data_IF_725761216939
#
_entry.id   IF_725761216939
#
_cell.length_a   1.000
_cell.length_b   1.000
_cell.length_c   1.000
_cell.angle_alpha   90.00
_cell.angle_beta   90.00
_cell.angle_gamma   90.00
#
_symmetry.space_group_name_H-M   'P 1'
#
loop_
_entity.id
_entity.type
_entity.pdbx_description
1 polymer ?
#
# COMPACT_ATOMS: atom_id res chain seq x y z
N UNK A 1 -38.45 -3.10 22.80
CA UNK A 1 -37.98 -1.43 22.37
C UNK A 1 -36.28 -1.73 21.21
N UNK A 2 -36.99 -2.06 20.32
CA UNK A 2 -35.55 -2.28 19.26
C UNK A 2 -35.15 -1.77 18.92
N UNK A 3 -33.35 -1.78 18.99
CA UNK A 3 -32.76 -0.51 18.27
C UNK A 3 -32.16 -0.74 16.63
N UNK A 4 -31.91 0.01 16.06
CA UNK A 4 -31.86 0.64 14.82
C UNK A 4 -29.87 0.21 14.33
N UNK A 5 -29.82 -0.12 13.89
CA UNK A 5 -28.19 -1.07 13.47
C UNK A 5 -28.28 -0.33 12.23
N UNK A 6 -27.53 0.87 12.15
CA UNK A 6 -26.99 0.97 10.53
C UNK A 6 -26.15 0.16 9.82
N UNK A 7 -26.53 -0.54 8.64
CA UNK A 7 -26.18 -0.95 7.50
C UNK A 7 -26.96 -1.37 6.70
N UNK A 8 -27.19 -0.86 5.84
CA UNK A 8 -28.33 -1.01 4.40
C UNK A 8 -28.37 0.03 3.61
N UNK A 9 -27.32 1.08 3.64
CA UNK A 9 -27.46 1.68 2.12
C UNK A 9 -26.21 1.57 1.56
N UNK A 10 -25.72 0.70 1.18
CA UNK A 10 -24.33 0.45 0.38
C UNK A 10 -25.12 -0.35 -0.73
N UNK A 11 -24.79 -0.14 -1.86
CA UNK A 11 -24.72 -1.27 -3.07
C UNK A 11 -26.02 -0.74 -4.30
N UNK A 12 -26.14 0.70 -4.77
CA UNK A 12 -26.68 0.77 -5.96
C UNK A 12 -26.32 0.22 -7.43
N UNK A 13 -26.91 -0.56 -8.08
CA UNK A 13 -26.90 -0.91 -9.54
C UNK A 13 -26.63 -0.15 -10.66
N UNK A 14 -25.59 -0.39 -11.72
CA UNK A 14 -26.38 0.39 -12.69
C UNK A 14 -25.03 -1.10 -13.57
N UNK A 15 -26.22 -1.49 -14.97
CA UNK A 15 -26.12 -2.05 -15.52
C UNK A 15 -25.22 -1.66 -17.03
N UNK A 16 -25.24 -2.96 -17.98
CA UNK A 16 -24.84 -2.98 -18.97
C UNK A 16 -24.82 -1.02 -20.40
N UNK A 17 -23.31 -1.57 -20.98
CA UNK A 17 -23.36 -0.46 -22.60
C UNK A 17 -22.14 -1.21 -22.84
N UNK A 18 -22.30 -1.28 -24.26
CA UNK A 18 -21.59 -2.19 -25.01
C UNK A 18 -20.44 -1.27 -25.80
N UNK A 19 -19.42 -2.25 -26.49
CA UNK A 19 -18.04 -1.66 -26.78
C UNK A 19 -18.39 -1.21 -28.54
N UNK A 20 -17.41 -0.28 -29.21
CA UNK A 20 -17.13 0.21 -30.22
C UNK A 20 -15.62 0.32 -30.51
N UNK A 21 -15.21 -0.58 -31.12
CA UNK A 21 -13.86 -0.51 -32.06
C UNK A 21 -13.52 0.29 -33.14
N UNK A 22 -12.41 1.25 -32.71
CA UNK A 22 -11.82 1.91 -33.73
C UNK A 22 -10.22 1.83 -33.37
N UNK A 23 -9.08 1.29 -34.32
CA UNK A 23 -7.64 1.09 -35.00
C UNK A 23 -7.14 1.76 -35.27
N UNK A 24 -5.89 2.39 -34.94
CA UNK A 24 -5.18 2.94 -36.37
C UNK A 24 -3.17 2.79 -35.59
N UNK A 25 -2.54 2.36 -36.76
CA UNK A 25 -1.31 1.73 -36.53
C UNK A 25 -0.51 2.94 -36.62
N UNK A 26 0.63 1.90 -35.87
CA UNK A 26 2.10 2.10 -35.87
C UNK A 26 2.71 3.19 -35.36
N UNK A 27 3.71 3.24 -35.05
CA UNK A 27 5.02 2.61 -34.61
C UNK A 27 6.58 2.98 -33.87
N UNK A 28 7.25 2.52 -33.50
CA UNK A 28 8.75 2.52 -32.79
C UNK A 28 9.10 3.43 -31.69
N UNK A 29 9.52 2.24 -30.54
CA UNK A 29 10.61 2.67 -29.42
C UNK A 29 11.52 3.13 -29.97
N UNK A 30 12.58 4.24 -28.94
CA UNK A 30 13.42 3.33 -28.12
C UNK A 30 13.15 3.91 -26.71
N UNK A 31 14.12 3.07 -25.85
CA UNK A 31 14.51 3.02 -24.49
C UNK A 31 15.11 4.46 -24.21
N UNK A 32 14.49 4.77 -22.99
CA UNK A 32 15.04 5.91 -22.12
C UNK A 32 14.59 6.02 -20.80
N UNK A 33 15.53 5.28 -19.92
CA UNK A 33 15.42 6.17 -18.47
C UNK A 33 14.42 7.03 -17.82
N UNK A 34 13.45 6.44 -17.19
CA UNK A 34 12.68 7.35 -16.51
C UNK A 34 13.62 8.07 -15.23
N UNK A 35 14.02 9.03 -15.45
CA UNK A 35 14.67 10.16 -14.25
C UNK A 35 13.12 11.11 -14.64
N UNK A 36 12.57 11.25 -13.83
CA UNK A 36 10.83 11.65 -12.89
C UNK A 36 11.85 12.69 -12.40
N UNK A 37 12.35 13.63 -12.80
CA UNK A 37 12.49 15.30 -11.97
C UNK A 37 10.82 15.57 -12.46
N UNK A 38 9.25 15.58 -11.43
CA UNK A 38 8.99 16.88 -11.27
C UNK A 38 9.69 17.43 -10.38
N UNK A 39 9.69 18.62 -10.49
CA UNK A 39 9.95 19.77 -10.25
C UNK A 39 8.56 20.32 -9.58
N UNK A 40 8.15 19.74 -8.46
CA UNK A 40 7.97 20.25 -7.35
C UNK A 40 7.71 21.76 -7.25
N UNK A 41 7.08 22.96 -7.64
CA UNK A 41 7.29 23.90 -7.46
C UNK A 41 6.88 24.07 -6.34
N UNK A 42 8.00 24.84 -5.35
CA UNK A 42 8.26 25.20 -4.15
C UNK A 42 7.58 26.93 -4.13
N UNK A 43 6.40 26.95 -4.74
CA UNK A 43 5.56 28.31 -4.72
C UNK A 43 5.55 28.78 -3.23
N UNK A 44 6.64 29.91 -2.90
CA UNK A 44 6.51 30.75 -1.94
C UNK A 44 4.84 31.43 -1.94
N UNK A 45 4.66 31.61 -0.35
CA UNK A 45 3.84 31.91 0.16
C UNK A 45 3.51 33.64 -0.48
N UNK A 46 2.30 33.72 -1.41
CA UNK A 46 2.01 35.19 -1.63
C UNK A 46 0.50 35.16 -1.50
N UNK A 47 0.58 35.35 -0.33
CA UNK A 47 -0.89 36.13 0.56
C UNK A 47 -1.67 37.02 -0.17
N UNK A 48 -2.44 36.91 -0.79
CA UNK A 48 -3.36 38.00 -1.52
C UNK A 48 -4.89 37.07 -1.68
N UNK A 49 -5.60 37.33 -0.43
CA UNK A 49 -7.63 36.94 -0.44
C UNK A 49 -7.90 37.83 -1.07
N UNK A 50 -8.69 38.23 -2.44
CA UNK A 50 -9.65 38.44 -3.00
C UNK A 50 -10.83 38.37 -2.72
N UNK A 51 -11.80 39.08 -3.07
CA UNK A 51 -13.31 38.47 -2.33
C UNK A 51 -13.91 37.37 -3.72
N UNK A 52 -13.26 36.79 -4.36
CA UNK A 52 -13.49 35.97 -5.40
C UNK A 52 -13.05 34.37 -4.86
N UNK A 53 -12.54 34.32 -3.59
CA UNK A 53 -11.61 32.92 -3.40
C UNK A 53 -12.65 31.83 -2.72
N UNK A 54 -13.96 32.61 -2.06
CA UNK A 54 -14.58 31.82 -1.80
C UNK A 54 -15.82 31.09 -2.91
N UNK A 55 -16.07 31.52 -4.01
CA UNK A 55 -16.11 31.10 -5.44
C UNK A 55 -15.41 29.74 -5.81
N UNK A 56 -14.55 30.60 -5.94
CA UNK A 56 -12.97 29.42 -6.51
C UNK A 56 -12.75 28.11 -5.63
N UNK A 57 -13.32 28.39 -4.50
CA UNK A 57 -12.73 27.42 -3.03
C UNK A 57 -13.82 25.75 -3.47
N UNK A 58 -15.08 26.44 -3.77
CA UNK A 58 -16.43 26.13 -3.46
C UNK A 58 -16.19 25.16 -5.21
N UNK A 59 -16.12 25.61 -6.14
CA UNK A 59 -15.87 25.33 -7.43
C UNK A 59 -14.82 24.18 -7.86
N UNK A 60 -13.30 24.76 -7.10
CA UNK A 60 -12.65 23.45 -6.78
C UNK A 60 -13.07 22.44 -6.01
N UNK A 61 -13.33 22.29 -4.96
CA UNK A 61 -13.86 21.18 -4.23
C UNK A 61 -15.61 19.93 -4.86
N UNK A 62 -16.15 20.89 -5.40
CA UNK A 62 -16.95 20.19 -6.58
C UNK A 62 -16.45 19.04 -7.35
N UNK A 63 -15.17 20.57 -8.46
CA UNK A 63 -14.44 19.67 -9.40
C UNK A 63 -13.94 17.99 -8.32
N UNK A 64 -13.23 18.56 -7.46
CA UNK A 64 -12.73 17.37 -6.91
C UNK A 64 -13.64 16.10 -6.71
N UNK A 65 -14.49 16.37 -6.20
CA UNK A 65 -15.78 15.45 -5.72
C UNK A 65 -16.21 14.44 -7.03
N UNK A 66 -16.41 15.75 -8.09
CA UNK A 66 -16.52 14.85 -9.02
C UNK A 66 -15.68 13.86 -10.06
N UNK A 67 -14.06 14.36 -9.95
CA UNK A 67 -13.27 13.54 -10.65
C UNK A 67 -13.03 12.17 -9.75
N UNK A 68 -13.00 12.53 -8.20
CA UNK A 68 -12.87 11.38 -7.71
C UNK A 68 -14.03 10.33 -7.74
N UNK A 69 -15.42 10.66 -7.69
CA UNK A 69 -16.29 9.84 -8.32
C UNK A 69 -16.09 8.94 -9.74
N UNK A 70 -15.92 10.21 -10.65
CA UNK A 70 -15.42 9.33 -11.82
C UNK A 70 -14.56 8.03 -11.93
N UNK A 71 -13.17 8.73 -11.25
CA UNK A 71 -12.47 7.98 -11.22
C UNK A 71 -12.75 6.14 -10.25
N UNK A 72 -13.39 6.63 -9.31
CA UNK A 72 -13.70 5.01 -8.35
C UNK A 72 -14.83 4.54 -9.16
N UNK A 73 -15.52 5.13 -10.32
CA UNK A 73 -17.19 4.14 -11.06
C UNK A 73 -16.32 3.95 -12.11
N UNK A 74 -14.92 4.32 -12.45
CA UNK A 74 -14.20 3.33 -13.62
C UNK A 74 -13.31 1.88 -13.44
N UNK A 75 -14.07 1.01 -13.08
CA UNK A 75 -13.57 -0.27 -13.36
C UNK A 75 -13.39 -1.21 -14.41
N UNK A 76 -12.33 -1.87 -14.65
CA UNK A 76 -12.47 -3.33 -15.68
C UNK A 76 -12.91 -3.96 -15.25
N UNK A 77 -13.04 -5.25 -15.80
CA UNK A 77 -13.78 -6.17 -15.57
C UNK A 77 -12.57 -6.85 -14.26
N UNK A 78 -11.60 -7.13 -15.21
CA UNK A 78 -10.33 -7.74 -14.19
C UNK A 78 -10.18 -7.51 -12.82
N UNK A 79 -10.79 -6.19 -12.66
CA UNK A 79 -10.46 -5.11 -11.05
C UNK A 79 -11.91 -5.33 -10.17
N UNK A 80 -12.77 -5.51 -11.26
CA UNK A 80 -14.16 -6.06 -10.78
C UNK A 80 -14.26 -7.62 -10.03
N UNK A 81 -13.82 -8.68 -10.87
CA UNK A 81 -13.55 -10.17 -10.47
C UNK A 81 -12.39 -10.10 -9.48
N UNK A 82 -11.50 -9.52 -9.08
CA UNK A 82 -10.05 -9.38 -8.16
C UNK A 82 -10.68 -8.71 -7.04
N UNK A 83 -11.65 -8.03 -6.86
CA UNK A 83 -12.73 -7.27 -5.65
C UNK A 83 -13.80 -8.07 -5.21
N UNK A 84 -14.40 -8.89 -6.10
CA UNK A 84 -15.47 -9.68 -5.66
C UNK A 84 -14.57 -10.76 -5.02
N UNK A 85 -13.36 -11.34 -5.04
CA UNK A 85 -13.02 -12.63 -4.84
C UNK A 85 -12.25 -11.99 -3.34
N UNK A 86 -11.70 -10.47 -3.54
CA UNK A 86 -10.98 -10.07 -1.93
C UNK A 86 -12.64 -9.84 -1.28
N UNK A 87 -13.66 -9.49 -1.52
CA UNK A 87 -14.42 -9.22 -0.58
C UNK A 87 -14.69 -10.56 0.14
N UNK A 88 -15.19 -11.89 -1.15
CA UNK A 88 -15.29 -12.87 -0.17
C UNK A 88 -14.57 -13.83 0.87
N UNK A 89 -13.23 -13.25 0.52
CA UNK A 89 -12.28 -13.80 1.06
C UNK A 89 -11.96 -12.85 2.62
N UNK A 90 -12.33 -11.98 2.76
CA UNK A 90 -12.24 -10.78 3.29
C UNK A 90 -13.56 -11.44 4.66
N UNK A 91 -14.92 -11.96 4.01
CA UNK A 91 -16.24 -12.40 4.47
C UNK A 91 -16.00 -13.62 5.31
N UNK A 92 -15.37 -14.48 4.59
CA UNK A 92 -14.87 -15.61 4.84
C UNK A 92 -14.11 -15.85 6.03
N UNK A 93 -12.79 -15.37 5.87
CA UNK A 93 -12.17 -14.61 7.43
C UNK A 93 -12.77 -14.42 8.51
N UNK A 94 -13.69 -13.59 8.52
CA UNK A 94 -14.07 -12.61 9.80
C UNK A 94 -14.85 -13.69 10.15
N UNK A 95 -16.03 -14.47 9.56
CA UNK A 95 -16.70 -15.47 9.76
C UNK A 95 -15.65 -16.79 10.57
N UNK A 96 -14.30 -17.06 10.17
CA UNK A 96 -13.36 -17.97 10.61
C UNK A 96 -12.70 -17.30 11.98
N UNK A 97 -12.79 -16.51 11.97
CA UNK A 97 -12.11 -15.54 13.03
C UNK A 97 -12.89 -15.51 14.41
N UNK A 98 -13.57 -16.62 14.75
CA UNK A 98 -14.39 -16.53 15.96
C UNK A 98 -13.01 -17.27 16.65
N UNK A 99 -12.54 -16.52 17.54
CA UNK A 99 -11.61 -16.49 18.47
C UNK A 99 -10.08 -16.11 18.47
N UNK A 100 -9.91 -15.31 17.45
CA UNK A 100 -9.04 -13.95 17.18
C UNK A 100 -7.30 -14.46 17.53
N UNK A 101 -7.58 -15.79 17.46
CA UNK A 101 -5.90 -16.04 17.34
C UNK A 101 -5.26 -16.20 15.91
N UNK A 102 -4.94 -15.59 15.74
CA UNK A 102 -3.85 -15.37 14.64
C UNK A 102 -2.32 -16.58 14.72
N UNK A 103 -2.52 -17.41 13.71
CA UNK A 103 -1.37 -17.81 13.57
C UNK A 103 -0.16 -17.19 13.86
N UNK A 104 0.28 -16.26 14.17
CA UNK A 104 1.42 -15.28 14.55
C UNK A 104 1.55 -14.99 15.82
N UNK A 105 0.35 -15.56 16.57
CA UNK A 105 0.40 -15.66 18.60
C UNK A 105 0.31 -14.13 18.93
N UNK A 106 0.71 -13.46 18.16
CA UNK A 106 -0.04 -11.59 18.29
C UNK A 106 -1.44 -11.13 18.77
N UNK A 107 -1.70 -11.56 20.21
CA UNK A 107 -2.97 -10.62 19.99
C UNK A 107 -2.72 -9.45 19.95
N UNK A 108 -3.45 -8.80 18.58
CA UNK A 108 -4.12 -7.16 18.14
C UNK A 108 -5.51 -6.86 18.61
N UNK A 109 -5.34 -5.78 19.08
CA UNK A 109 -6.63 -5.26 18.98
C UNK A 109 -7.30 -4.78 18.16
N UNK A 110 -8.13 -5.54 16.99
CA UNK A 110 -8.80 -5.58 15.61
C UNK A 110 -7.56 -6.72 14.37
N UNK A 111 -7.05 -7.14 15.27
CA UNK A 111 -6.40 -8.81 14.53
C UNK A 111 -5.16 -7.86 13.29
N UNK A 112 -4.20 -9.36 13.32
CA UNK A 112 -3.10 -9.43 12.91
C UNK A 112 -3.42 -8.58 10.95
N UNK A 113 -2.52 -7.55 10.57
CA UNK A 113 -2.48 -6.79 9.48
C UNK A 113 -1.85 -8.14 8.32
N UNK A 114 -0.75 -8.54 9.35
CA UNK A 114 0.25 -9.53 8.07
C UNK A 114 -0.60 -10.44 7.98
N UNK A 115 -1.42 -10.83 8.98
CA UNK A 115 -1.76 -12.50 8.97
C UNK A 115 -3.11 -12.19 7.91
N UNK A 116 -3.77 -11.37 7.99
CA UNK A 116 -5.05 -10.53 7.09
C UNK A 116 -4.48 -10.65 5.71
N UNK A 117 -3.28 -9.89 5.83
CA UNK A 117 -3.23 -10.18 3.91
C UNK A 117 -2.22 -11.30 3.44
N UNK A 118 -1.72 -12.22 4.34
CA UNK A 118 -1.04 -13.22 3.73
C UNK A 118 -2.61 -14.25 3.15
N UNK A 119 -3.55 -14.49 4.53
CA UNK A 119 -4.97 -15.18 4.12
C UNK A 119 -5.63 -14.83 2.72
N UNK A 120 -5.74 -12.94 2.90
CA UNK A 120 -6.46 -12.36 1.33
C UNK A 120 -5.03 -13.00 0.34
N UNK A 121 -4.09 -12.84 0.47
CA UNK A 121 -3.33 -13.58 -0.53
C UNK A 121 -3.06 -14.95 -0.88
N UNK A 122 -3.61 -15.73 -0.03
CA UNK A 122 -3.84 -17.02 -0.14
C UNK A 122 -5.06 -17.87 -0.89
N UNK A 123 -6.17 -16.88 -0.57
CA UNK A 123 -7.37 -16.98 -1.11
C UNK A 123 -7.19 -16.87 -2.47
N UNK A 124 -6.52 -15.42 -2.71
CA UNK A 124 -6.49 -15.06 -4.49
C UNK A 124 -5.43 -16.15 -5.18
N UNK A 125 -4.32 -16.23 -4.63
CA UNK A 125 -4.26 -17.84 -5.33
C UNK A 125 -4.83 -18.89 -5.39
N UNK A 126 -5.40 -19.41 -4.62
CA UNK A 126 -6.21 -20.43 -4.59
C UNK A 126 -7.73 -20.27 -5.53
N UNK A 127 -7.71 -19.27 -5.98
CA UNK A 127 -8.26 -18.44 -6.70
C UNK A 127 -8.15 -18.38 -8.02
N UNK A 128 -6.90 -19.05 -8.56
CA UNK A 128 -6.36 -18.73 -9.86
C UNK A 128 -5.58 -17.61 -10.17
N UNK A 129 -5.62 -16.33 -9.45
CA UNK A 129 -4.82 -15.46 -9.44
C UNK A 129 -3.22 -15.32 -9.15
N UNK A 130 -2.84 -14.48 -10.12
CA UNK A 130 -1.03 -14.15 -9.54
C UNK A 130 -0.92 -13.52 -8.97
N UNK A 131 -1.27 -13.48 -7.48
CA UNK A 131 -1.12 -12.39 -6.75
C UNK A 131 -0.18 -12.43 -5.43
N UNK A 132 0.89 -11.49 -4.87
CA UNK A 132 1.98 -11.37 -3.98
C UNK A 132 1.50 -10.44 -3.27
N UNK A 133 2.15 -10.35 -2.03
CA UNK A 133 2.45 -9.45 -1.25
C UNK A 133 3.75 -8.74 -1.38
N UNK A 134 3.38 -7.48 -1.93
CA UNK A 134 4.30 -6.33 -2.00
C UNK A 134 5.26 -5.34 -0.88
N UNK A 135 6.36 -5.43 -0.91
CA UNK A 135 6.65 -4.84 -0.06
C UNK A 135 7.58 -3.26 -0.64
N UNK A 136 7.12 -2.42 -0.36
CA UNK A 136 7.94 -1.04 -0.97
C UNK A 136 9.00 -0.58 0.16
N UNK A 137 9.82 -0.14 -0.35
CA UNK A 137 10.76 0.71 0.35
C UNK A 137 11.47 1.96 -0.22
N UNK A 138 11.58 2.89 0.01
CA UNK A 138 12.29 4.19 -0.67
C UNK A 138 13.20 4.91 0.05
N UNK A 139 14.06 5.17 -0.11
CA UNK A 139 14.95 6.30 1.21
C UNK A 139 14.82 7.71 0.56
N UNK A 140 15.35 8.43 1.91
CA UNK A 140 15.16 9.81 1.85
C UNK A 140 15.77 10.66 0.64
N UNK A 141 14.99 11.75 0.35
CA UNK A 141 15.13 12.73 -0.63
C UNK A 141 14.87 13.99 0.31
N UNK A 142 15.25 15.02 -0.50
CA UNK A 142 14.90 16.40 0.73
C UNK A 142 13.37 16.58 0.63
N UNK A 143 12.49 16.39 -0.34
CA UNK A 143 11.07 16.17 -0.40
C UNK A 143 10.31 15.59 0.43
N UNK A 144 11.09 14.15 0.53
CA UNK A 144 10.13 13.31 1.21
C UNK A 144 11.18 12.10 2.10
N UNK A 145 10.70 12.07 3.36
CA UNK A 145 11.17 11.07 4.06
C UNK A 145 11.60 9.48 3.74
N UNK A 146 12.26 8.75 3.93
CA UNK A 146 12.66 7.54 4.16
C UNK A 146 11.62 6.72 4.50
N UNK A 147 10.90 5.48 3.97
CA UNK A 147 9.52 4.65 4.78
C UNK A 147 9.49 3.46 4.07
N UNK A 148 8.81 2.49 4.35
CA UNK A 148 8.38 1.49 3.82
C UNK A 148 6.73 1.12 3.75
N UNK A 149 6.29 0.38 2.91
CA UNK A 149 4.64 0.30 3.01
C UNK A 149 4.61 -1.35 2.65
N UNK A 150 3.61 -2.27 2.88
CA UNK A 150 3.12 -3.43 2.79
C UNK A 150 1.91 -3.65 2.43
N UNK A 151 1.56 -4.38 1.26
CA UNK A 151 0.55 -4.14 -0.08
C UNK A 151 0.11 -5.58 -0.41
N UNK A 152 -0.75 -5.65 -1.19
CA UNK A 152 -1.27 -6.86 -2.06
C UNK A 152 -1.02 -6.34 -3.40
N UNK A 153 -0.77 -7.18 -4.34
CA UNK A 153 -0.66 -6.94 -6.10
C UNK A 153 -0.98 -8.55 -6.96
N UNK A 154 -1.81 -8.14 -7.88
CA UNK A 154 -1.85 -9.33 -9.04
C UNK A 154 -1.55 -8.73 -9.89
N UNK A 155 -0.56 -9.45 -10.84
CA UNK A 155 -0.55 -9.20 -11.93
C UNK A 155 -1.50 -10.39 -13.12
N UNK A 156 -1.58 -9.54 -14.53
CA UNK A 156 -2.21 -10.26 -15.03
C UNK A 156 -1.05 -10.17 -16.36
N UNK A 157 -0.94 -11.49 -16.67
CA UNK A 157 0.25 -11.63 -18.19
C UNK A 157 -0.99 -11.20 -19.23
N UNK A 158 -0.84 -10.62 -20.52
CA UNK A 158 -1.67 -10.43 -21.41
C UNK A 158 -1.18 -11.66 -22.28
N UNK A 159 -2.05 -12.39 -22.63
CA UNK A 159 -2.01 -13.52 -23.60
C UNK A 159 -1.23 -13.18 -24.94
N UNK A 160 -1.62 -11.82 -25.23
CA UNK A 160 -1.09 -11.41 -26.26
C UNK A 160 0.15 -10.20 -26.52
N UNK A 161 1.25 -10.73 -26.88
CA UNK A 161 2.10 -9.44 -26.87
C UNK A 161 2.17 -8.04 -26.84
N UNK A 162 1.12 -7.12 -27.48
CA UNK A 162 0.81 -6.18 -27.79
C UNK A 162 0.26 -5.60 -26.41
N UNK A 163 -0.17 -5.80 -25.78
CA UNK A 163 -0.94 -5.58 -24.17
C UNK A 163 0.05 -6.08 -22.95
N UNK A 164 0.82 -4.49 -23.03
CA UNK A 164 2.07 -4.75 -21.59
C UNK A 164 0.95 -5.73 -20.03
N UNK A 165 1.88 -5.91 -19.28
CA UNK A 165 1.61 -6.74 -18.26
C UNK A 165 0.54 -5.86 -17.20
N UNK A 166 -0.74 -6.52 -17.04
CA UNK A 166 -1.10 -5.03 -16.40
C UNK A 166 -1.27 -5.94 -14.63
N UNK A 167 -0.75 -4.89 -13.64
CA UNK A 167 -0.94 -4.20 -12.65
C UNK A 167 -1.98 -4.25 -11.51
N UNK A 168 -2.69 -4.69 -10.89
CA UNK A 168 -3.83 -4.42 -10.03
C UNK A 168 -3.26 -4.18 -8.59
N UNK A 169 -3.39 -3.25 -7.89
CA UNK A 169 -2.87 -3.15 -6.62
C UNK A 169 -4.45 -3.60 -5.72
N UNK A 170 -4.17 -3.91 -4.50
CA UNK A 170 -5.10 -4.37 -3.40
C UNK A 170 -4.81 -3.83 -1.96
N UNK A 171 -4.92 -2.35 -1.71
CA UNK A 171 -4.83 -1.71 -0.51
C UNK A 171 -5.90 -2.16 0.70
N UNK A 172 -5.71 -3.02 1.47
CA UNK A 172 -6.32 -3.14 2.55
C UNK A 172 -7.36 -2.16 3.64
N UNK A 173 -6.69 -1.12 3.73
CA UNK A 173 -6.94 0.05 4.87
C UNK A 173 -6.77 0.94 3.84
N UNK A 174 -7.22 1.28 3.14
CA UNK A 174 -6.96 2.61 1.79
C UNK A 174 -7.77 3.69 2.19
N UNK A 175 -8.88 3.71 3.21
CA UNK A 175 -9.44 4.97 3.65
C UNK A 175 -8.17 6.10 4.35
N UNK A 176 -7.94 4.78 5.61
CA UNK A 176 -6.94 5.22 6.98
C UNK A 176 -5.55 6.12 5.97
N UNK A 177 -5.13 5.70 4.55
CA UNK A 177 -4.39 6.49 4.20
C UNK A 177 -3.97 7.84 3.92
N UNK A 178 -5.67 7.91 4.12
CA UNK A 178 -5.94 9.64 3.58
C UNK A 178 -6.40 10.40 4.15
N UNK A 179 -6.57 9.90 5.81
CA UNK A 179 -7.47 10.56 7.08
C UNK A 179 -6.38 11.18 7.98
N UNK A 180 -7.06 12.69 7.59
CA UNK A 180 -6.22 13.65 8.56
C UNK A 180 -6.69 14.17 9.63
N UNK A 181 -6.36 14.20 11.24
CA UNK A 181 -7.11 14.67 12.09
C UNK A 181 -7.21 16.14 12.46
N UNK A 182 -7.08 17.06 11.25
CA UNK A 182 -6.97 18.66 11.43
C UNK A 182 -7.68 18.83 10.09
N UNK A 183 -7.79 17.87 9.11
CA UNK A 183 -8.80 18.09 8.34
C UNK A 183 -10.22 19.32 8.14
N UNK A 184 -10.27 19.67 6.93
CA UNK A 184 -11.83 20.86 6.64
C UNK A 184 -12.76 19.44 6.65
N UNK A 185 -14.46 20.17 6.22
CA UNK A 185 -15.21 19.38 6.04
C UNK A 185 -15.30 18.33 4.64
N UNK A 186 -14.84 19.48 4.00
CA UNK A 186 -14.67 19.25 2.17
C UNK A 186 -13.95 18.17 1.99
N UNK A 187 -12.76 18.04 2.49
CA UNK A 187 -11.83 17.22 2.55
C UNK A 187 -12.12 15.91 3.30
N UNK A 188 -12.59 15.57 4.42
CA UNK A 188 -13.11 14.44 4.77
C UNK A 188 -14.21 14.26 3.81
N UNK A 189 -14.95 14.96 3.31
CA UNK A 189 -16.16 14.05 2.46
C UNK A 189 -15.74 13.41 1.43
N UNK A 190 -14.45 14.05 0.69
CA UNK A 190 -13.63 13.16 0.01
C UNK A 190 -13.45 11.76 0.47
N UNK A 191 -12.52 11.93 1.42
CA UNK A 191 -12.04 10.82 2.24
C UNK A 191 -13.15 9.30 2.27
N UNK A 192 -14.00 10.54 2.92
CA UNK A 192 -15.68 9.30 3.37
C UNK A 192 -15.73 8.34 2.39
N UNK A 193 -15.85 8.68 0.97
CA UNK A 193 -16.35 8.18 -0.52
C UNK A 193 -14.73 7.30 -0.99
N UNK A 194 -13.76 7.29 -0.46
CA UNK A 194 -12.90 5.91 -0.66
C UNK A 194 -13.61 4.99 0.38
N UNK A 195 -13.24 3.94 -0.62
CA UNK A 195 -13.62 2.22 -0.49
C UNK A 195 -12.65 1.98 0.72
N UNK A 196 -12.79 1.05 2.00
CA UNK A 196 -11.94 0.66 3.25
C UNK A 196 -11.00 0.20 2.12
N UNK A 197 -11.07 -1.19 1.52
CA UNK A 197 -10.81 -1.81 0.74
C UNK A 197 -10.36 -1.28 -0.97
N UNK A 198 -8.86 -0.94 -1.40
CA UNK A 198 -8.84 -0.64 -2.86
C UNK A 198 -8.48 -1.62 -3.59
N UNK A 199 -9.07 -1.64 -4.73
CA UNK A 199 -8.65 -2.53 -5.27
C UNK A 199 -8.69 -2.46 -6.97
N UNK A 200 -7.45 -1.76 -7.44
CA UNK A 200 -7.32 -0.96 -8.64
C UNK A 200 -6.26 -1.01 -9.42
N UNK A 201 -6.16 -0.69 -10.83
CA UNK A 201 -4.66 -0.43 -11.62
C UNK A 201 -4.17 0.82 -10.89
N UNK A 202 -2.69 0.68 -11.57
CA UNK A 202 -1.94 1.51 -11.09
C UNK A 202 -2.02 2.66 -11.54
N UNK A 203 -3.06 3.14 -12.76
CA UNK A 203 -3.01 4.01 -13.84
C UNK A 203 -4.50 4.70 -12.35
N UNK A 204 -5.26 3.99 -11.77
CA UNK A 204 -6.52 4.52 -11.05
C UNK A 204 -5.90 4.70 -10.13
N UNK A 205 -4.70 4.31 -9.56
CA UNK A 205 -4.68 4.65 -8.14
C UNK A 205 -3.96 5.69 -8.13
N UNK A 206 -3.05 6.11 -8.95
CA UNK A 206 -2.10 7.13 -8.90
C UNK A 206 -3.06 8.19 -9.24
N UNK A 207 -4.24 8.22 -10.14
CA UNK A 207 -5.39 9.34 -10.18
C UNK A 207 -5.69 9.48 -9.18
N UNK A 208 -6.29 8.73 -8.31
CA UNK A 208 -6.97 9.17 -6.81
C UNK A 208 -5.85 9.54 -5.80
N UNK A 209 -4.63 9.07 -5.78
CA UNK A 209 -3.55 9.67 -5.03
C UNK A 209 -3.58 11.52 -5.83
N UNK A 210 -3.46 11.65 -6.79
CA UNK A 210 -3.18 12.94 -7.13
C UNK A 210 -4.39 13.96 -6.37
N UNK A 211 -5.63 13.63 -6.80
CA UNK A 211 -6.72 13.92 -6.36
C UNK A 211 -6.28 14.43 -4.95
N UNK A 212 -6.19 13.25 -3.74
CA UNK A 212 -6.80 13.35 -2.78
C UNK A 212 -5.61 14.45 -2.18
N UNK A 213 -4.18 14.37 -2.67
CA UNK A 213 -2.68 14.92 -2.39
C UNK A 213 -2.97 16.48 -2.94
N UNK A 214 -3.98 16.45 -3.93
CA UNK A 214 -3.95 18.45 -4.06
C UNK A 214 -5.24 18.94 -3.06
N UNK A 215 -5.92 17.91 -3.18
CA UNK A 215 -7.13 18.65 -2.18
C UNK A 215 -6.41 18.65 -0.36
N UNK A 216 -5.89 17.92 -0.04
CA UNK A 216 -5.08 17.83 1.23
C UNK A 216 -4.45 19.08 1.08
N UNK A 217 -3.84 19.37 -0.12
CA UNK A 217 -2.77 20.65 -0.19
C UNK A 217 -3.34 21.91 -0.06
N UNK A 218 -4.64 21.89 -0.38
CA UNK A 218 -5.84 22.55 -0.42
C UNK A 218 -6.37 23.11 0.67
N UNK A 219 -6.54 22.15 1.69
CA UNK A 219 -7.22 21.88 3.11
C UNK A 219 -5.77 22.05 3.72
N UNK A 220 -5.12 21.87 3.87
CA UNK A 220 -4.07 22.68 4.71
C UNK A 220 -3.98 24.08 4.65
N UNK A 221 -3.73 24.89 3.45
CA UNK A 221 -3.66 25.94 2.83
C UNK A 221 -4.62 26.90 3.64
N UNK A 222 -5.67 26.18 3.39
CA UNK A 222 -6.84 26.81 3.63
C UNK A 222 -6.93 26.91 5.76
N UNK A 223 -6.62 26.08 6.18
CA UNK A 223 -6.45 26.17 7.75
C UNK A 223 -5.19 26.52 8.01
N UNK A 224 -4.41 27.29 7.15
CA UNK A 224 -2.85 27.74 7.32
C UNK A 224 -2.26 27.05 8.28
N UNK A 225 -2.20 25.34 7.63
CA UNK A 225 -1.17 24.48 8.32
C UNK A 225 -0.11 23.78 7.41
N UNK A 226 1.02 23.74 7.70
CA UNK A 226 1.74 22.49 6.43
C UNK A 226 1.69 21.75 6.39
N UNK A 227 1.49 20.96 5.34
CA UNK A 227 1.48 19.81 5.13
C UNK A 227 2.27 19.08 5.39
N UNK A 228 2.07 17.71 5.94
CA UNK A 228 3.12 16.83 6.52
C UNK A 228 3.96 16.10 5.20
N UNK A 229 5.06 15.74 5.19
CA UNK A 229 5.86 15.11 3.46
C UNK A 229 4.95 13.74 3.67
N UNK A 230 4.54 13.06 4.37
CA UNK A 230 4.25 11.73 4.32
C UNK A 230 2.66 11.99 3.92
N UNK A 231 2.11 13.08 3.29
CA UNK A 231 0.73 12.81 2.74
C UNK A 231 0.89 13.65 1.35
N UNK A 232 2.01 14.75 0.90
CA UNK A 232 2.66 15.12 -0.30
C UNK A 232 2.73 13.80 -1.18
N UNK A 233 2.44 14.21 -3.01
CA UNK A 233 1.84 13.15 -3.46
C UNK A 233 2.95 12.12 -3.49
N UNK A 234 4.38 12.85 -4.09
CA UNK A 234 5.55 11.72 -4.18
C UNK A 234 5.56 10.41 -3.36
N UNK A 235 5.78 10.87 -1.68
CA UNK A 235 6.02 10.06 -0.95
C UNK A 235 4.16 8.88 -0.86
N UNK A 236 3.33 9.71 -1.29
CA UNK A 236 2.04 8.47 -1.11
C UNK A 236 2.35 7.60 -2.99
N UNK A 237 2.61 7.89 -3.65
CA UNK A 237 3.38 7.59 -4.62
C UNK A 237 4.16 6.17 -4.52
N UNK A 238 5.21 6.98 -3.71
CA UNK A 238 6.18 5.07 -3.10
C UNK A 238 5.84 4.21 -2.82
N UNK A 239 4.85 4.70 -1.78
CA UNK A 239 4.15 3.47 -0.78
C UNK A 239 3.72 2.43 -1.88
N UNK A 240 3.30 2.36 -3.25
CA UNK A 240 2.19 1.72 -3.95
C UNK A 240 3.35 1.56 -5.59
N UNK A 241 3.73 2.79 -6.09
CA UNK A 241 3.91 2.38 -7.51
C UNK A 241 5.78 2.58 -7.42
N UNK A 242 6.47 2.55 -6.10
CA UNK A 242 7.72 2.52 -5.88
C UNK A 242 8.35 0.97 -6.55
N UNK A 243 9.56 0.78 -6.33
CA UNK A 243 10.24 -0.67 -6.70
C UNK A 243 9.81 -1.38 -5.47
N UNK A 244 9.23 -2.43 -5.64
CA UNK A 244 8.87 -3.23 -4.10
C UNK A 244 9.36 -4.93 -4.61
N UNK A 245 9.02 -5.45 -3.44
CA UNK A 245 9.83 -6.69 -3.49
C UNK A 245 8.58 -7.49 -3.56
N UNK A 246 8.23 -8.41 -4.47
CA UNK A 246 7.28 -9.57 -4.96
C UNK A 246 7.29 -10.61 -3.95
N UNK A 247 6.64 -11.18 -2.62
CA UNK A 247 6.70 -12.37 -2.13
C UNK A 247 5.42 -13.18 -2.52
N UNK A 248 5.61 -14.71 -3.09
CA UNK A 248 4.65 -15.44 -3.60
C UNK A 248 4.38 -16.69 -2.94
N UNK A 249 5.17 -17.06 -2.19
CA UNK A 249 5.72 -18.11 -0.98
C UNK A 249 3.94 -18.20 -0.18
N UNK A 250 3.66 -19.48 -0.50
CA UNK A 250 3.03 -20.18 0.08
C UNK A 250 3.46 -20.56 1.91
N UNK A 251 3.17 -20.27 3.25
CA UNK A 251 3.57 -21.30 3.98
C UNK A 251 3.28 -22.49 4.43
N UNK A 252 4.06 -23.46 3.44
CA UNK A 252 3.52 -24.89 3.38
C UNK A 252 2.98 -24.92 5.51
N UNK A 253 1.67 -25.54 5.42
CA UNK A 253 0.92 -26.00 6.51
C UNK A 253 1.32 -27.27 6.85
N UNK A 254 2.72 -27.49 7.19
CA UNK A 254 3.54 -28.76 7.81
C UNK A 254 2.49 -29.34 8.58
N UNK A 255 1.34 -30.32 8.24
CA UNK A 255 0.72 -31.27 8.80
C UNK A 255 1.55 -32.71 9.10
N UNK A 256 1.92 -32.68 9.89
CA UNK A 256 2.02 -34.06 11.08
C UNK A 256 3.16 -35.18 9.85
N UNK A 257 4.32 -35.50 10.04
CA UNK A 257 5.05 -36.26 10.68
C UNK A 257 4.95 -37.83 10.00
N UNK A 258 5.38 -38.61 9.25
CA UNK A 258 5.96 -40.04 9.52
C UNK A 258 7.18 -39.59 8.22
N UNK A 259 8.56 -40.73 8.42
CA UNK A 259 9.11 -40.90 8.33
C UNK A 259 9.38 -41.61 6.22
N UNK A 260 11.17 -41.49 6.00
CA UNK A 260 11.32 -42.47 5.13
C UNK A 260 11.31 -41.29 3.60
N UNK A 261 12.31 -41.27 2.97
CA UNK A 261 13.58 -41.27 2.63
C UNK A 261 14.35 -41.01 1.78
N UNK A 262 15.32 -40.10 1.95
CA UNK A 262 16.55 -39.33 0.95
C UNK A 262 16.73 -38.73 -0.49
N UNK A 263 17.16 -38.12 -1.13
CA UNK A 263 18.25 -37.61 -0.78
C UNK A 263 18.72 -36.35 -1.19
N UNK A 264 19.92 -36.03 -0.82
CA UNK A 264 20.64 -34.21 -0.54
C UNK A 264 21.89 -34.63 -1.52
N UNK A 265 22.41 -33.11 -2.28
CA UNK A 265 23.37 -32.72 -2.02
C UNK A 265 23.42 -31.26 -2.64
N UNK A 266 24.16 -30.97 -1.63
CA UNK A 266 25.00 -29.66 -1.78
C UNK A 266 24.17 -28.10 -1.84
N UNK A 267 23.99 -26.75 -1.09
CA UNK A 267 25.01 -26.47 0.14
C UNK A 267 26.38 -25.18 -0.58
N UNK A 268 26.04 -24.53 0.16
CA UNK A 268 26.62 -23.13 0.47
C UNK A 268 25.74 -22.04 1.15
N UNK A 269 25.69 -22.25 2.39
CA UNK A 269 26.21 -21.57 3.28
C UNK A 269 26.55 -19.93 2.84
N UNK A 270 25.95 -18.69 3.80
CA UNK A 270 25.93 -18.68 4.89
C UNK A 270 26.71 -16.99 4.63
N UNK A 271 25.64 -16.00 4.97
CA UNK A 271 26.44 -14.60 4.90
C UNK A 271 26.52 -14.15 6.75
N UNK A 272 28.13 -14.17 6.59
CA UNK A 272 28.21 -13.68 8.49
C UNK A 272 27.60 -12.82 9.18
N UNK A 273 27.38 -12.58 10.29
CA UNK A 273 26.59 -11.68 11.35
C UNK A 273 28.63 -10.38 11.34
N UNK A 274 28.16 -9.39 11.09
CA UNK A 274 29.01 -8.65 11.90
C UNK A 274 29.09 -8.16 13.11
N UNK A 275 30.31 -8.49 13.84
CA UNK A 275 30.22 -8.73 14.88
C UNK A 275 30.74 -6.70 15.45
N UNK A 276 29.83 -6.43 16.40
CA UNK A 276 29.99 -4.85 16.89
C UNK A 276 31.49 -4.41 17.59
N UNK A 277 32.18 -3.14 17.18
CA UNK A 277 32.93 -2.62 17.43
C UNK A 277 33.51 -2.39 18.37
N UNK A 278 33.08 -2.89 19.18
CA UNK A 278 33.14 -1.97 21.00
C UNK A 278 33.24 -2.82 22.29
N UNK A 279 33.91 -4.07 21.67
CA UNK A 279 35.00 -4.15 23.19
C UNK A 279 36.60 -4.27 23.12
N UNK A 280 37.43 -3.38 23.58
CA UNK A 280 38.36 -2.59 23.43
C UNK A 280 39.16 -3.87 25.04
N UNK A 281 40.54 -4.59 24.11
CA UNK A 281 40.33 -6.06 25.13
C UNK A 281 41.40 -5.23 26.03
N UNK A 282 41.46 -5.36 27.85
CA UNK A 282 41.89 -4.89 28.45
C UNK A 282 42.58 -5.92 28.99
N UNK A 283 43.60 -7.39 28.67
CA UNK A 283 44.58 -8.56 29.42
C UNK A 283 45.46 -8.45 29.12
N UNK A 284 46.24 -7.70 29.41
CA UNK A 284 47.56 -8.23 29.32
C UNK A 284 48.78 -7.15 29.76
N UNK A 285 49.05 -7.46 31.23
CA UNK A 285 50.36 -7.75 31.53
C UNK A 285 49.92 -7.30 33.58
N UNK A 286 50.17 -8.49 34.04
CA UNK A 286 50.40 -8.89 35.10
C UNK A 286 51.94 -8.75 35.89
N UNK A 287 52.55 -8.13 36.05
CA UNK A 287 53.81 -8.39 37.03
C UNK A 287 53.82 -9.56 38.21
N UNK A 288 54.40 -10.07 38.24
CA UNK A 288 54.51 -11.34 39.56
C UNK A 288 54.38 -10.66 40.79
N UNK A 289 53.71 -10.54 41.77
CA UNK A 289 54.08 -10.67 43.31
C UNK A 289 53.92 -12.00 44.12
N UNK A 290 55.43 -12.25 44.43
CA UNK A 290 55.25 -13.28 45.26
C UNK A 290 54.66 -13.06 46.59
N UNK A 291 53.96 -13.42 47.39
CA UNK A 291 54.16 -12.41 48.84
C UNK A 291 54.07 -14.34 49.78
N UNK A 292 55.60 -14.86 50.70
CA UNK A 292 55.40 -16.03 51.53
C UNK A 292 54.79 -15.51 52.60
N UNK A 293 54.38 -16.60 53.24
CA UNK A 293 53.67 -16.83 54.62
C UNK A 293 54.58 -16.39 56.10
N UNK A 294 54.54 -16.07 56.66
CA UNK A 294 55.34 -16.26 58.09
C UNK A 294 54.05 -16.55 58.74
N UNK A 295 54.42 -17.56 60.14
CA UNK A 295 53.71 -17.98 60.90
C UNK A 295 53.18 -16.88 61.84
#
# INVERSE_FOLDING_TARGET
MTGFTVSDMFFGFLEDGEAVHGGFDGVDSPESDLGLVDQEEEEEEGGGGGENDGEDSRSFWESQHQVLQATLCRSSSLETKIRNTTKEALKEIQTMAGDGVCACRRLVVGGCRSCLMREVSCRLRNGGYNCAICKSKWRSSPDIPSGEHTFIDVMENASSRKKGEVRVIIELNFRAEFEMARANEEYNRLVRRLPEVFVGKVERLENVIKILCRAAKKCMKEKKMHMGPWRKQRYMQAKWLGSCERTTSMPLLSMVGSSDSYLSYSGRLSTKPRASMLTVDLLDKLPNMHCTAVR
#
